data_IF_443391097980
#
_entry.id   IF_443391097980
#
_cell.length_a   1.000
_cell.length_b   1.000
_cell.length_c   1.000
_cell.angle_alpha   90.00
_cell.angle_beta   90.00
_cell.angle_gamma   90.00
#
_symmetry.space_group_name_H-M   'P 1'
#
loop_
_entity.id
_entity.type
_entity.pdbx_description
1 polymer ?
#
# COMPACT_ATOMS: atom_id res chain seq x y z
N UNK A 1 22.19 -2.27 7.57
CA UNK A 1 21.10 -2.67 6.74
C UNK A 1 20.01 -2.42 7.47
N UNK A 2 19.14 -1.94 7.03
CA UNK A 2 17.69 -1.13 7.03
C UNK A 2 16.53 -2.90 6.88
N UNK A 3 16.03 -3.28 8.17
CA UNK A 3 15.34 -4.45 8.20
C UNK A 3 14.32 -4.13 7.16
N UNK A 4 13.92 -4.65 6.48
CA UNK A 4 12.73 -4.93 5.89
C UNK A 4 11.67 -4.46 6.53
N UNK A 5 10.44 -4.23 6.54
CA UNK A 5 8.99 -3.38 7.22
C UNK A 5 8.02 -3.93 6.28
N UNK A 6 6.75 -3.81 6.96
CA UNK A 6 5.82 -4.52 5.88
C UNK A 6 4.81 -3.12 5.69
N UNK A 7 4.88 -2.94 4.34
CA UNK A 7 4.17 -1.74 3.47
C UNK A 7 2.89 -2.30 3.10
N UNK A 8 1.49 -1.95 2.94
CA UNK A 8 0.37 -2.10 2.29
C UNK A 8 0.37 -1.26 1.12
N UNK A 9 -0.44 -1.92 -0.07
CA UNK A 9 -0.35 -1.25 -1.55
C UNK A 9 -1.88 -1.15 -1.42
N UNK A 10 -2.11 0.16 -1.82
CA UNK A 10 -3.68 0.39 -2.09
C UNK A 10 -4.15 1.12 -3.26
N UNK A 11 -4.91 0.95 -4.18
CA UNK A 11 -5.50 1.66 -5.17
C UNK A 11 -5.27 3.20 -5.12
N UNK A 12 -4.68 3.74 -5.74
CA UNK A 12 -4.97 5.39 -5.84
C UNK A 12 -6.32 5.96 -7.17
N UNK A 13 -6.49 4.89 -7.62
CA UNK A 13 -8.21 5.14 -9.09
C UNK A 13 -8.51 4.17 -8.81
N UNK A 14 -9.80 3.90 -8.84
CA UNK A 14 -10.96 3.07 -8.41
C UNK A 14 -10.73 2.22 -10.06
N UNK A 15 -11.09 1.23 -9.53
CA UNK A 15 -11.52 -0.09 -10.58
C UNK A 15 -13.06 -0.48 -10.72
N UNK A 16 -13.18 -1.57 -11.34
CA UNK A 16 -14.81 -2.10 -11.68
C UNK A 16 -14.91 -2.49 -10.27
N UNK A 17 -14.04 -3.04 -9.84
CA UNK A 17 -14.05 -4.03 -8.46
C UNK A 17 -13.95 -3.39 -6.82
N UNK A 18 -13.37 -2.06 -7.29
CA UNK A 18 -12.94 -1.49 -6.26
C UNK A 18 -12.59 0.14 -6.07
N UNK A 19 -13.21 0.77 -4.91
CA UNK A 19 -12.77 1.89 -5.32
C UNK A 19 -11.07 2.67 -4.51
N UNK A 20 -10.99 3.44 -4.49
CA UNK A 20 -9.97 4.55 -4.55
C UNK A 20 -9.95 4.34 -2.84
N UNK A 21 -8.45 3.89 -2.34
CA UNK A 21 -7.73 3.42 -1.20
C UNK A 21 -7.98 1.31 -0.42
N UNK A 22 -8.46 1.34 -1.61
CA UNK A 22 -8.58 -0.02 -1.39
C UNK A 22 -6.95 -1.09 -1.36
N UNK A 23 -7.23 -1.59 -0.04
CA UNK A 23 -5.87 -2.35 0.55
C UNK A 23 -5.96 -3.75 -0.94
N UNK A 24 -4.92 -3.79 -1.86
CA UNK A 24 -4.59 -4.88 -2.65
C UNK A 24 -3.79 -6.14 -1.98
N UNK A 25 -2.75 -5.40 -1.48
CA UNK A 25 -1.61 -6.68 -0.95
C UNK A 25 -0.91 -5.87 0.16
N UNK A 26 0.02 -6.66 0.62
CA UNK A 26 0.51 -6.27 1.62
C UNK A 26 2.20 -6.85 1.82
N UNK A 27 3.54 -6.18 1.39
CA UNK A 27 4.62 -6.36 1.03
C UNK A 27 5.65 -6.60 2.33
N UNK A 28 6.83 -6.79 2.07
CA UNK A 28 8.08 -6.66 2.93
C UNK A 28 9.03 -5.61 1.82
N UNK A 29 9.05 -4.34 2.95
CA UNK A 29 10.17 -3.39 1.77
C UNK A 29 11.36 -2.87 2.36
N UNK A 30 12.59 -2.94 2.14
CA UNK A 30 12.97 -1.86 2.61
C UNK A 30 13.44 -0.24 2.78
N UNK A 31 12.47 0.24 1.92
CA UNK A 31 12.39 1.46 1.19
C UNK A 31 13.46 1.77 0.80
N UNK A 32 14.28 1.45 0.00
CA UNK A 32 15.53 1.43 -0.76
C UNK A 32 15.71 0.81 -1.92
N UNK A 33 15.24 -0.70 -1.71
CA UNK A 33 15.36 -1.07 -2.86
C UNK A 33 14.38 -0.47 -3.99
N UNK A 34 14.67 -0.91 -5.84
CA UNK A 34 13.98 -0.59 -6.87
C UNK A 34 12.66 -0.94 -7.07
N UNK A 35 12.14 -1.90 -6.14
CA UNK A 35 11.00 -2.28 -5.75
C UNK A 35 9.40 -0.49 -6.13
N UNK A 36 8.89 -0.52 -6.98
CA UNK A 36 7.82 0.26 -7.53
C UNK A 36 6.46 -0.33 -6.88
N UNK A 37 5.59 0.16 -6.49
CA UNK A 37 4.04 -0.55 -6.38
C UNK A 37 3.45 -0.68 -7.70
N UNK A 38 2.83 -1.54 -8.27
CA UNK A 38 2.21 -1.39 -9.80
C UNK A 38 1.27 -0.14 -10.07
N UNK A 39 1.53 0.14 -11.22
CA UNK A 39 0.15 1.43 -11.68
C UNK A 39 -0.94 1.56 -11.15
N UNK A 40 -1.59 2.31 -10.94
CA UNK A 40 -2.91 2.69 -9.90
C UNK A 40 -2.84 2.40 -8.82
N UNK A 41 -1.74 2.00 -7.99
CA UNK A 41 -1.25 1.66 -6.75
C UNK A 41 -0.18 3.01 -6.30
N UNK A 42 -0.24 2.81 -4.54
CA UNK A 42 0.55 3.34 -3.95
C UNK A 42 1.20 2.60 -2.69
N UNK A 43 2.33 2.48 -2.43
CA UNK A 43 2.37 1.72 -1.28
C UNK A 43 2.26 2.67 -0.08
N UNK A 44 2.24 2.30 1.38
CA UNK A 44 2.38 2.90 2.85
C UNK A 44 3.18 1.91 3.63
N UNK A 45 3.72 2.68 4.51
CA UNK A 45 4.24 1.92 5.51
C UNK A 45 3.03 1.89 6.64
N UNK A 46 3.14 0.25 7.16
CA UNK A 46 2.03 -0.47 8.01
C UNK A 46 2.73 -1.38 9.00
N UNK A 47 3.63 -0.75 9.56
CA UNK A 47 4.41 -1.39 10.62
C UNK A 47 3.59 -1.98 11.45
N UNK A 48 2.41 -1.53 11.87
CA UNK A 48 1.60 -2.44 12.46
C UNK A 48 0.44 -3.36 12.37
N UNK A 49 0.34 -3.37 10.55
CA UNK A 49 -0.78 -4.07 10.64
C UNK A 49 -2.38 -3.57 10.14
N UNK A 50 -2.12 -2.53 10.42
CA UNK A 50 -3.34 -1.23 10.01
C UNK A 50 -3.85 -1.58 9.30
N UNK A 51 -3.28 -1.58 8.04
CA UNK A 51 -4.80 -1.79 6.71
C UNK A 51 -4.14 -3.10 6.38
N UNK A 52 -4.95 -4.34 6.35
CA UNK A 52 -4.94 -4.96 5.75
C UNK A 52 -5.57 -5.59 4.32
N UNK A 53 -5.09 -6.31 3.74
CA UNK A 53 -6.15 -6.66 2.62
C UNK A 53 -7.83 -6.99 2.79
N UNK A 54 -8.05 -5.98 1.34
CA UNK A 54 -9.53 -5.80 1.89
C UNK A 54 -9.93 -4.64 2.91
N UNK A 55 -8.98 -4.15 3.33
CA UNK A 55 -9.50 -2.83 4.27
C UNK A 55 -9.50 -1.37 3.19
N UNK A 56 -9.68 -0.55 3.68
CA UNK A 56 -9.49 0.58 2.86
C UNK A 56 -9.14 1.96 3.38
N UNK A 57 -7.85 2.54 3.14
CA UNK A 57 -6.93 3.18 3.36
C UNK A 57 -7.38 5.10 3.01
N UNK A 58 -7.54 5.80 3.51
CA UNK A 58 -7.79 7.35 3.04
C UNK A 58 -6.88 7.91 3.24
N UNK A 59 -6.04 8.17 2.27
CA UNK A 59 -4.75 9.01 2.18
C UNK A 59 -5.67 10.17 2.62
N UNK A 60 -4.75 10.98 3.24
CA UNK A 60 -4.88 12.41 3.75
C UNK A 60 -4.96 13.35 2.20
N UNK A 61 -5.90 14.14 2.93
CA UNK A 61 -5.95 15.40 1.54
C UNK A 61 -4.98 16.26 1.82
N UNK A 62 -4.05 16.30 0.38
CA UNK A 62 -2.69 17.37 0.67
C UNK A 62 -3.59 18.54 0.47
#
# INVERSE_FOLDING_TARGET
MTQPDAYSVYLTAATVEHPIGYVIDRVLWDGRSDWSPPDGTAAIPDHEGQHPIGSSYTAPSA
#
